data_IF_236779478910
#
_entry.id   IF_236779478910
#
_cell.length_a   1.000
_cell.length_b   1.000
_cell.length_c   1.000
_cell.angle_alpha   90.00
_cell.angle_beta   90.00
_cell.angle_gamma   90.00
#
_symmetry.space_group_name_H-M   'P 1'
#
loop_
_entity.id
_entity.type
_entity.pdbx_description
1 polymer ?
#
# COMPACT_ATOMS: atom_id res chain seq x y z
N UNK A 1 20.47 -0.84 13.47
CA UNK A 1 20.42 -0.71 12.74
C UNK A 1 19.98 -0.26 12.22
N UNK A 2 19.62 1.33 12.48
CA UNK A 2 19.05 1.87 11.65
C UNK A 2 20.04 2.92 10.63
N UNK A 3 21.14 2.62 10.80
CA UNK A 3 22.15 3.40 10.93
C UNK A 3 22.63 3.01 9.73
N UNK A 4 22.62 2.89 8.83
CA UNK A 4 23.09 2.66 7.91
C UNK A 4 23.35 2.93 6.96
N UNK A 5 23.45 3.13 6.38
CA UNK A 5 23.51 3.28 4.98
C UNK A 5 23.69 4.80 4.37
N UNK A 6 23.55 5.28 4.26
CA UNK A 6 23.43 6.55 3.39
C UNK A 6 24.60 6.71 2.26
N UNK A 7 25.42 5.75 2.13
CA UNK A 7 25.70 5.87 0.93
C UNK A 7 25.20 6.01 -0.25
N UNK A 8 24.00 5.81 -0.62
CA UNK A 8 23.49 5.82 -1.36
C UNK A 8 22.78 6.79 -1.18
N UNK A 9 22.44 8.19 -1.13
CA UNK A 9 22.15 8.82 -0.87
C UNK A 9 21.69 9.32 -1.75
N UNK A 10 21.70 9.42 -2.75
CA UNK A 10 20.70 10.37 -3.76
C UNK A 10 19.69 10.26 -3.36
N UNK A 11 19.34 9.38 -3.31
CA UNK A 11 18.04 9.49 -3.20
C UNK A 11 17.02 9.15 -1.89
N UNK A 12 17.91 9.19 -1.38
CA UNK A 12 17.06 9.03 0.11
C UNK A 12 16.23 7.87 0.28
N UNK A 13 15.29 7.72 -0.50
CA UNK A 13 14.25 6.64 -0.32
C UNK A 13 14.53 5.16 -0.18
N UNK A 14 14.84 4.48 1.02
CA UNK A 14 15.33 3.50 1.18
C UNK A 14 14.59 2.23 0.70
N UNK A 15 14.87 1.20 0.05
CA UNK A 15 13.93 0.20 -0.78
C UNK A 15 13.82 -1.04 -0.11
N UNK A 16 14.16 -1.36 1.02
CA UNK A 16 14.68 -2.16 1.77
C UNK A 16 14.18 -2.29 3.04
N UNK A 17 14.07 -2.98 4.13
CA UNK A 17 13.89 -2.95 5.12
C UNK A 17 14.51 -4.03 5.83
N UNK A 18 14.88 -4.33 7.05
CA UNK A 18 16.27 -5.12 7.47
C UNK A 18 15.63 -5.62 8.57
N UNK A 19 14.98 -6.85 8.75
CA UNK A 19 14.81 -7.83 9.47
C UNK A 19 15.25 -8.82 10.22
N UNK A 20 15.95 -8.10 11.62
CA UNK A 20 17.02 -8.84 12.27
C UNK A 20 16.44 -9.33 14.10
N UNK A 21 16.31 -10.68 13.82
CA UNK A 21 16.59 -11.18 15.10
C UNK A 21 16.99 -12.55 15.68
N UNK A 22 16.69 -13.31 16.38
CA UNK A 22 17.54 -14.35 17.21
C UNK A 22 17.77 -15.27 16.01
N UNK A 23 16.03 -15.53 15.07
CA UNK A 23 16.03 -16.38 14.46
C UNK A 23 16.03 -16.37 13.02
N UNK A 24 16.13 -14.89 12.75
CA UNK A 24 16.00 -14.57 11.64
C UNK A 24 16.95 -13.27 11.16
N UNK A 25 17.13 -12.98 9.60
CA UNK A 25 17.81 -11.80 9.11
C UNK A 25 17.32 -12.17 7.93
N UNK A 26 16.26 -10.84 7.41
CA UNK A 26 15.58 -11.04 6.17
C UNK A 26 15.93 -9.68 5.80
N UNK A 27 15.58 -9.46 4.36
CA UNK A 27 15.68 -8.11 4.13
C UNK A 27 14.37 -7.86 3.19
N UNK A 28 13.22 -7.10 3.54
CA UNK A 28 12.35 -7.32 2.69
C UNK A 28 12.27 -5.92 1.91
N UNK A 29 11.93 -5.97 0.56
CA UNK A 29 11.52 -5.12 -0.11
C UNK A 29 9.94 -4.17 -0.07
N UNK A 30 10.55 -2.77 0.20
CA UNK A 30 9.59 -1.60 0.22
C UNK A 30 8.20 -2.24 -0.35
N UNK A 31 8.91 -2.29 -1.56
CA UNK A 31 7.29 -1.95 -2.71
C UNK A 31 7.02 -3.36 -2.94
N UNK A 32 7.40 -4.57 -1.97
CA UNK A 32 6.33 -5.90 -2.13
C UNK A 32 5.29 -5.89 -0.94
N UNK A 33 5.66 -5.24 0.05
CA UNK A 33 4.80 -5.09 1.38
C UNK A 33 3.46 -4.25 0.52
N UNK A 34 2.42 -5.62 1.13
CA UNK A 34 1.30 -5.37 0.86
C UNK A 34 0.30 -4.57 2.26
N UNK A 35 0.60 -5.13 3.17
CA UNK A 35 -0.42 -4.66 4.58
C UNK A 35 0.78 -5.22 5.66
N UNK A 36 0.83 -3.75 6.69
CA UNK A 36 1.52 -4.09 8.06
C UNK A 36 0.77 -3.79 8.87
N UNK A 37 0.56 -5.00 10.03
CA UNK A 37 -0.48 -4.70 10.96
C UNK A 37 0.44 -4.76 12.20
N UNK A 38 -0.05 -4.34 13.23
CA UNK A 38 0.51 -4.02 14.70
C UNK A 38 0.05 -5.21 15.42
N UNK A 39 0.31 -6.15 15.90
CA UNK A 39 -0.31 -6.38 17.25
C UNK A 39 0.64 -7.09 18.41
N UNK A 40 -0.11 -6.54 19.49
CA UNK A 40 0.57 -5.95 20.71
C UNK A 40 2.06 -5.72 20.18
N UNK A 41 3.09 -5.97 20.42
CA UNK A 41 4.50 -5.08 20.14
C UNK A 41 5.20 -5.61 19.28
N UNK A 42 4.62 -6.62 18.02
CA UNK A 42 5.23 -6.99 16.84
C UNK A 42 4.76 -6.39 15.62
N UNK A 43 5.22 -6.21 14.46
CA UNK A 43 4.65 -5.93 13.60
C UNK A 43 4.55 -7.07 12.80
N UNK A 44 3.46 -7.44 11.93
CA UNK A 44 3.34 -8.54 10.63
C UNK A 44 3.70 -7.58 9.57
N UNK A 45 4.62 -7.98 8.37
CA UNK A 45 4.47 -7.09 7.80
C UNK A 45 4.28 -8.57 6.22
N UNK A 46 3.60 -8.18 5.21
CA UNK A 46 2.50 -9.00 4.20
C UNK A 46 3.39 -8.89 3.26
N UNK A 47 3.66 -9.69 2.37
CA UNK A 47 3.69 -9.55 0.98
C UNK A 47 3.29 -10.63 0.21
N UNK A 48 3.79 -10.87 -1.06
CA UNK A 48 2.49 -11.77 -2.22
C UNK A 48 3.35 -12.90 -1.65
N UNK A 49 4.27 -13.11 -1.21
CA UNK A 49 4.92 -14.55 -0.75
C UNK A 49 5.11 -14.52 0.75
N UNK A 50 5.08 -14.06 1.78
CA UNK A 50 4.94 -14.52 3.01
C UNK A 50 4.81 -13.17 4.02
N UNK A 51 4.61 -14.02 5.20
CA UNK A 51 4.77 -13.03 5.98
C UNK A 51 5.67 -13.16 7.13
N UNK A 52 6.26 -11.47 7.49
CA UNK A 52 7.31 -11.64 8.58
C UNK A 52 6.57 -11.14 10.13
N UNK A 53 7.15 -11.66 10.75
CA UNK A 53 6.87 -10.83 12.54
C UNK A 53 7.86 -10.66 12.90
N UNK A 54 7.64 -9.51 13.65
CA UNK A 54 9.05 -9.01 14.36
C UNK A 54 8.69 -7.88 15.25
N UNK A 55 9.35 -7.48 16.48
CA UNK A 55 9.27 -6.98 17.31
C UNK A 55 9.98 -5.28 16.84
N UNK A 56 8.53 -4.33 16.99
CA UNK A 56 8.97 -3.05 16.28
C UNK A 56 7.55 -2.49 16.18
N UNK A 57 7.82 -1.11 16.29
CA UNK A 57 6.20 -0.25 16.09
C UNK A 57 6.02 0.16 15.02
N UNK A 58 5.13 0.63 14.96
CA UNK A 58 4.54 1.55 14.04
C UNK A 58 5.28 2.78 13.63
N UNK A 59 5.53 3.54 14.71
CA UNK A 59 5.72 4.60 14.86
C UNK A 59 7.17 4.69 14.45
N UNK A 60 7.86 3.69 14.54
CA UNK A 60 9.82 3.25 14.29
C UNK A 60 9.15 2.85 12.45
N UNK A 61 8.34 2.74 11.95
CA UNK A 61 8.13 2.21 10.45
C UNK A 61 7.70 3.36 9.24
N UNK A 62 6.90 3.84 9.74
CA UNK A 62 6.12 4.64 9.07
C UNK A 62 7.04 6.20 8.05
N UNK A 63 7.69 6.41 9.18
CA UNK A 63 9.45 6.93 8.08
C UNK A 63 9.60 6.82 7.00
N UNK A 64 9.95 5.47 7.13
CA UNK A 64 10.47 4.42 5.77
C UNK A 64 9.21 4.42 4.73
N UNK A 65 8.45 4.46 5.42
CA UNK A 65 7.25 4.19 4.19
C UNK A 65 6.68 5.49 3.59
N UNK A 66 7.61 6.59 3.68
CA UNK A 66 6.97 8.01 3.36
C UNK A 66 7.31 7.86 1.89
N UNK A 67 6.74 8.71 1.28
CA UNK A 67 6.65 8.91 -0.76
C UNK A 67 5.96 7.92 -0.55
N UNK A 68 5.20 6.73 -0.35
CA UNK A 68 5.21 5.87 -1.57
C UNK A 68 3.70 5.54 -1.07
N UNK A 69 3.23 4.64 -1.79
CA UNK A 69 1.61 4.69 -1.74
C UNK A 69 0.54 3.89 -0.41
N UNK A 70 1.83 4.01 0.60
CA UNK A 70 1.10 3.53 2.02
C UNK A 70 -0.02 4.53 2.28
N UNK A 71 -0.86 3.74 3.00
CA UNK A 71 -2.34 4.04 3.67
C UNK A 71 -2.76 3.85 4.74
N UNK A 72 -2.56 4.64 5.28
CA UNK A 72 -2.99 4.36 7.42
C UNK A 72 -4.97 4.13 7.31
N UNK A 73 -5.51 2.94 7.03
CA UNK A 73 -6.92 3.47 7.73
C UNK A 73 -7.16 3.57 8.81
N UNK A 74 -6.51 2.72 9.93
CA UNK A 74 -7.19 2.63 11.91
C UNK A 74 -5.41 2.69 11.50
N UNK A 75 -5.26 2.46 13.41
CA UNK A 75 -4.15 2.85 14.11
C UNK A 75 -2.91 1.68 13.95
N UNK A 76 -3.56 0.25 13.72
CA UNK A 76 -2.84 -0.35 13.79
C UNK A 76 -2.27 -1.09 12.31
N UNK A 77 -3.03 -0.73 10.99
CA UNK A 77 -3.01 -1.34 9.99
C UNK A 77 -2.14 -0.53 8.80
N UNK A 78 -1.39 -0.56 8.20
CA UNK A 78 -1.18 0.08 6.83
C UNK A 78 -1.29 -1.05 5.50
N UNK A 79 -1.64 -0.32 4.77
CA UNK A 79 -1.87 -0.86 3.26
C UNK A 79 -1.35 -0.15 2.37
N UNK A 80 -1.26 -0.68 1.23
CA UNK A 80 -0.03 -0.61 0.24
C UNK A 80 -0.90 -0.07 -1.07
N UNK A 81 -1.42 0.54 -1.36
CA UNK A 81 -2.39 1.09 -2.44
C UNK A 81 -1.83 0.39 -4.08
N UNK A 82 -0.40 0.45 -4.10
CA UNK A 82 -0.01 -0.18 -5.54
C UNK A 82 -0.11 -1.61 -5.43
N UNK A 83 -0.64 -2.03 -4.57
CA UNK A 83 -0.78 -3.92 -4.79
C UNK A 83 -2.94 -3.90 -4.28
N UNK A 84 -3.45 -2.53 -4.39
CA UNK A 84 -4.53 -2.74 -4.24
C UNK A 84 -5.46 -2.99 -5.65
N UNK A 85 -6.09 -4.25 -5.60
CA UNK A 85 -6.91 -4.49 -6.73
C UNK A 85 -7.96 -4.16 -6.72
N UNK A 86 -9.17 -3.76 -5.30
CA UNK A 86 -10.55 -3.02 -5.83
C UNK A 86 -10.78 -2.68 -4.17
N UNK A 87 -11.67 -1.72 -4.50
CA UNK A 87 -12.39 -2.29 -2.40
C UNK A 87 -14.13 -1.74 -3.15
N UNK A 88 -14.27 -3.15 -2.20
CA UNK A 88 -15.81 -3.44 -2.42
C UNK A 88 -16.14 -4.39 -1.74
N UNK A 89 -17.47 -2.94 -0.79
CA UNK A 89 -18.10 -3.34 0.58
C UNK A 89 -17.23 -3.14 1.70
N UNK A 90 -16.91 -3.81 1.82
CA UNK A 90 -16.37 -3.57 3.84
C UNK A 90 -14.75 -3.94 3.06
N UNK A 91 -14.48 -4.27 2.24
CA UNK A 91 -13.31 -5.33 1.71
C UNK A 91 -12.30 -4.38 1.04
N UNK A 92 -11.13 -4.77 1.12
CA UNK A 92 -9.96 -3.87 0.17
C UNK A 92 -9.48 -5.67 -0.03
N UNK A 93 -8.92 -5.56 -1.15
CA UNK A 93 -8.91 -6.63 -2.21
C UNK A 93 -7.41 -6.37 -2.51
N UNK A 94 -6.18 -7.62 -2.77
CA UNK A 94 -4.83 -7.51 -2.98
C UNK A 94 -4.99 -8.35 -4.49
N UNK A 95 -4.22 -7.82 -5.22
CA UNK A 95 -3.93 -8.66 -6.18
C UNK A 95 -3.16 -9.81 -6.00
N UNK A 96 -2.64 -10.11 -4.47
CA UNK A 96 -2.09 -11.93 -4.15
C UNK A 96 -3.67 -12.54 -3.97
N UNK A 97 -4.33 -11.49 -3.68
CA UNK A 97 -5.63 -12.31 -3.29
C UNK A 97 -6.06 -12.30 -1.99
N UNK A 98 -4.99 -11.34 -1.33
CA UNK A 98 -5.15 -11.43 0.70
C UNK A 98 -6.20 -10.69 0.32
N UNK A 99 -7.15 -10.53 1.82
CA UNK A 99 -8.22 -9.29 1.38
C UNK A 99 -7.76 -9.03 3.01
N UNK A 100 -8.62 -7.39 3.42
CA UNK A 100 -8.94 -7.09 4.35
C UNK A 100 -10.08 -6.05 4.55
N UNK A 101 -11.05 -6.65 5.80
CA UNK A 101 -11.86 -5.69 6.06
C UNK A 101 -12.13 -4.75 7.10
N UNK A 102 -12.48 -4.17 7.13
CA UNK A 102 -12.45 -2.73 8.22
C UNK A 102 -14.23 -2.56 8.63
N UNK A 103 -14.58 -1.44 9.60
CA UNK A 103 -15.35 -1.18 9.67
C UNK A 103 -15.85 0.51 9.05
N UNK A 104 -17.48 0.22 8.79
CA UNK A 104 -18.06 1.49 7.85
C UNK A 104 -17.09 3.08 7.59
N UNK A 105 -16.77 3.32 8.55
CA UNK A 105 -16.06 4.53 8.84
C UNK A 105 -14.91 4.61 7.93
N UNK A 106 -14.28 3.62 8.62
CA UNK A 106 -12.89 3.49 8.23
C UNK A 106 -12.52 2.80 6.65
N UNK A 107 -13.75 2.18 6.14
CA UNK A 107 -13.56 1.52 4.93
C UNK A 107 -14.25 3.06 3.59
N UNK A 108 -15.33 4.05 4.01
CA UNK A 108 -15.02 5.14 3.67
C UNK A 108 -14.13 6.25 3.37
N UNK A 109 -13.33 6.22 4.43
CA UNK A 109 -12.05 7.03 4.36
C UNK A 109 -11.51 6.27 3.02
N UNK A 110 -11.23 4.70 3.00
CA UNK A 110 -9.96 4.33 2.56
C UNK A 110 -10.37 4.41 1.31
N UNK A 111 -11.82 4.37 0.81
CA UNK A 111 -12.29 4.28 -0.48
C UNK A 111 -11.80 5.77 -1.36
N UNK A 112 -12.05 6.66 -0.01
CA UNK A 112 -11.86 7.68 -0.88
C UNK A 112 -10.54 8.26 -1.21
N UNK A 113 -9.54 7.79 0.01
CA UNK A 113 -8.38 7.86 0.01
C UNK A 113 -7.63 7.32 -1.57
N UNK A 114 -8.41 5.96 -2.36
CA UNK A 114 -8.08 4.67 -2.80
C UNK A 114 -8.13 5.55 -4.16
N UNK A 115 -9.25 6.46 -4.47
CA UNK A 115 -9.82 7.34 -5.65
C UNK A 115 -8.82 8.20 -5.52
N UNK A 116 -8.15 9.22 -4.92
CA UNK A 116 -7.76 10.08 -5.21
C UNK A 116 -6.14 9.24 -5.92
N UNK A 117 -5.95 8.58 -5.11
CA UNK A 117 -4.66 7.48 -5.72
C UNK A 117 -4.63 7.28 -7.05
N UNK A 118 -6.00 6.82 -7.54
CA UNK A 118 -6.35 6.24 -8.59
C UNK A 118 -6.47 7.20 -9.80
N UNK A 119 -6.55 8.59 -9.14
CA UNK A 119 -6.80 9.42 -10.35
C UNK A 119 -5.41 10.50 -10.44
N UNK A 120 -4.33 9.97 -9.72
CA UNK A 120 -3.34 10.05 -10.03
C UNK A 120 -2.71 9.58 -11.35
N UNK A 121 -3.20 8.86 -11.73
CA UNK A 121 -2.90 7.98 -13.20
C UNK A 121 -3.81 7.91 -14.35
N UNK A 122 -3.44 9.65 -14.67
CA UNK A 122 -4.63 9.41 -15.91
C UNK A 122 -4.00 8.99 -17.12
N UNK A 123 -4.72 8.78 -18.27
CA UNK A 123 -6.02 8.99 -18.83
C UNK A 123 -6.77 8.36 -18.61
N UNK A 124 -6.41 6.64 -17.46
CA UNK A 124 -7.28 5.99 -17.64
C UNK A 124 -8.18 5.29 -16.37
N UNK A 125 -8.71 6.45 -16.00
CA UNK A 125 -9.44 6.51 -14.48
C UNK A 125 -11.23 6.56 -15.56
N UNK A 126 -11.64 5.61 -15.28
CA UNK A 126 -13.13 5.67 -15.82
C UNK A 126 -14.45 5.68 -14.84
N UNK A 127 -15.01 5.83 -15.60
CA UNK A 127 -16.68 6.05 -14.09
C UNK A 127 -16.79 7.45 -13.65
N UNK A 128 -17.81 7.86 -12.66
CA UNK A 128 -17.80 8.83 -11.98
C UNK A 128 -16.80 9.05 -11.49
N UNK A 129 -15.95 8.69 -10.88
CA UNK A 129 -14.46 9.55 -10.10
C UNK A 129 -13.84 9.80 -11.12
N UNK A 130 -13.87 9.67 -12.73
CA UNK A 130 -12.69 10.30 -13.32
C UNK A 130 -12.60 11.47 -13.58
N UNK A 131 -11.92 12.03 -13.11
CA UNK A 131 -11.95 13.60 -13.44
C UNK A 131 -11.45 13.80 -14.88
N UNK A 132 -10.48 12.74 -14.97
CA UNK A 132 -9.96 12.43 -17.12
C UNK A 132 -11.11 11.79 -17.75
N UNK A 133 -12.03 11.76 -17.27
CA UNK A 133 -13.08 10.87 -17.86
C UNK A 133 -13.18 11.25 -19.45
N UNK A 134 -13.63 13.06 -19.25
CA UNK A 134 -13.94 13.11 -20.81
C UNK A 134 -13.22 12.59 -21.66
N UNK A 135 -11.28 12.87 -21.42
CA UNK A 135 -10.83 12.65 -22.50
C UNK A 135 -10.88 11.29 -22.73
N UNK A 136 -11.01 10.61 -21.87
CA UNK A 136 -11.30 9.16 -21.98
C UNK A 136 -12.30 8.84 -22.64
N UNK A 137 -13.24 8.94 -22.57
CA UNK A 137 -14.86 8.96 -23.25
C UNK A 137 -14.49 8.98 -24.76
N UNK A 138 -13.41 10.17 -24.89
CA UNK A 138 -13.95 10.69 -26.54
C UNK A 138 -12.13 9.82 -26.95
N UNK A 139 -12.03 8.71 -26.77
CA UNK A 139 -10.92 7.93 -26.87
C UNK A 139 -11.95 6.16 -26.92
N UNK A 140 -12.95 6.39 -25.70
CA UNK A 140 -13.00 5.06 -25.90
C UNK A 140 -14.30 4.77 -26.70
N UNK A 141 -14.88 6.17 -27.45
CA UNK A 141 -15.71 5.81 -28.49
C UNK A 141 -15.38 4.79 -28.97
N UNK A 142 -14.37 4.26 -28.96
CA UNK A 142 -14.19 3.23 -30.10
C UNK A 142 -14.52 2.19 -30.05
N UNK A 143 -15.34 1.36 -30.82
CA UNK A 143 -16.22 0.52 -30.30
C UNK A 143 -15.20 -1.27 -30.16
N UNK A 144 -14.26 -0.89 -30.51
CA UNK A 144 -13.65 -2.61 -29.67
C UNK A 144 -13.63 -2.45 -28.17
N UNK A 145 -13.49 -1.23 -27.46
CA UNK A 145 -13.82 -1.33 -26.49
C UNK A 145 -14.62 -2.00 -25.74
N UNK A 146 -15.80 -2.09 -26.45
CA UNK A 146 -16.56 -2.55 -25.85
C UNK A 146 -17.06 -4.14 -25.37
#
# INVERSE_FOLDING_TARGET
>A
MKNFNPIMGNNNMPEYISVISSSQCARIRIDDIEVIEQEGRKLHVITPDREYSFYESMKEIIPVLACRAFYRPIRGLIINFDHVKEITGNMVSFHSGQCVTMGKNSITRTRTAYKKYLLRYPPYSLGEGGEYAPMIAAERSRPELS
#
